data_IF_951443391936
#
_entry.id   IF_951443391936
#
_cell.length_a   1.000
_cell.length_b   1.000
_cell.length_c   1.000
_cell.angle_alpha   90.00
_cell.angle_beta   90.00
_cell.angle_gamma   90.00
#
_symmetry.space_group_name_H-M   'P 1'
#
loop_
_entity.id
_entity.type
_entity.pdbx_description
1 polymer ?
#
# COMPACT_ATOMS: atom_id res chain seq x y z
N UNK A 1 -7.73 -4.79 11.23
CA UNK A 1 -8.19 -3.75 10.26
C UNK A 1 -9.06 -2.63 10.96
N UNK A 2 -10.03 -2.72 11.27
CA UNK A 2 -10.35 -1.08 11.86
C UNK A 2 -9.51 -0.52 13.01
N UNK A 3 -9.73 -1.58 14.07
CA UNK A 3 -8.78 -0.71 15.15
C UNK A 3 -7.31 -0.41 14.93
N UNK A 4 -6.19 -1.29 13.83
CA UNK A 4 -5.03 -0.76 13.31
C UNK A 4 -5.56 0.19 12.72
N UNK A 5 -6.32 0.56 11.83
CA UNK A 5 -6.57 1.68 10.67
C UNK A 5 -6.50 3.28 11.94
N UNK A 6 -7.63 2.96 12.77
CA UNK A 6 -7.59 4.07 13.32
C UNK A 6 -6.43 4.46 14.61
N UNK A 7 -5.69 3.19 14.98
CA UNK A 7 -4.78 3.43 15.79
C UNK A 7 -3.35 3.99 14.82
N UNK A 8 -3.28 3.66 13.75
CA UNK A 8 -2.45 4.19 12.66
C UNK A 8 -2.38 5.69 12.58
N UNK A 9 -4.25 5.95 11.98
CA UNK A 9 -4.25 6.88 11.14
C UNK A 9 -4.27 8.05 12.89
N UNK A 10 -4.18 7.69 13.80
CA UNK A 10 -3.87 8.89 14.76
C UNK A 10 -2.65 9.21 15.03
N UNK A 11 -1.96 8.08 15.09
CA UNK A 11 -0.47 8.74 15.07
C UNK A 11 -0.18 9.30 13.91
N UNK A 12 -0.46 8.94 12.67
CA UNK A 12 -0.25 9.88 11.81
C UNK A 12 -0.91 11.35 11.92
N UNK A 13 -1.94 11.56 12.61
CA UNK A 13 -2.41 12.72 12.81
C UNK A 13 -1.53 13.77 13.93
N UNK A 14 -1.22 13.17 14.69
CA UNK A 14 -0.37 13.49 15.70
C UNK A 14 1.64 13.65 15.19
N UNK A 15 1.40 13.57 14.14
CA UNK A 15 2.79 14.01 13.17
C UNK A 15 3.89 12.61 13.71
N UNK A 16 3.45 11.21 14.13
CA UNK A 16 4.10 10.17 13.85
C UNK A 16 4.29 9.45 12.55
N UNK A 17 5.69 9.66 12.04
CA UNK A 17 6.08 9.21 11.16
C UNK A 17 7.44 8.11 10.91
N UNK A 18 6.33 7.49 11.70
CA UNK A 18 7.03 5.54 11.39
C UNK A 18 6.85 4.91 10.16
N UNK A 19 8.09 4.44 9.17
CA UNK A 19 7.85 4.23 8.27
C UNK A 19 6.72 2.59 8.02
N UNK A 20 6.98 1.75 9.01
CA UNK A 20 6.09 0.89 9.63
C UNK A 20 4.28 0.97 9.53
N UNK A 21 4.47 2.13 10.65
CA UNK A 21 3.06 2.48 10.37
C UNK A 21 2.29 3.54 9.62
N UNK A 22 3.43 3.94 8.60
CA UNK A 22 2.78 4.13 6.60
C UNK A 22 2.92 3.14 6.26
N UNK A 23 3.12 2.36 6.04
CA UNK A 23 3.03 1.52 4.99
C UNK A 23 2.01 0.74 5.37
N UNK A 24 1.90 0.54 6.36
CA UNK A 24 0.30 -0.34 6.71
C UNK A 24 -0.62 0.71 6.64
N UNK A 25 -0.76 2.09 7.34
CA UNK A 25 -1.86 2.84 6.78
C UNK A 25 -1.90 3.05 5.43
N UNK A 26 -1.01 2.94 4.90
CA UNK A 26 -1.06 3.09 3.49
C UNK A 26 -2.15 1.87 2.83
N UNK A 27 -2.05 1.17 2.97
CA UNK A 27 -2.78 0.21 2.62
C UNK A 27 -4.16 -0.07 3.37
N UNK A 28 -4.17 0.56 4.90
CA UNK A 28 -5.82 0.17 5.24
C UNK A 28 -6.54 0.92 4.47
N UNK A 29 -6.25 2.27 4.38
CA UNK A 29 -6.66 3.58 3.36
C UNK A 29 -7.37 3.15 2.01
N UNK A 30 -5.62 2.35 1.45
CA UNK A 30 -6.36 1.36 0.08
C UNK A 30 -7.86 0.45 0.07
N UNK A 31 -7.76 0.15 1.31
CA UNK A 31 -8.77 -0.91 1.62
C UNK A 31 -10.25 -0.87 1.65
N UNK A 32 -10.38 0.43 2.12
CA UNK A 32 -11.91 1.27 1.99
C UNK A 32 -12.40 1.08 0.59
N UNK A 33 -11.57 1.24 -0.46
CA UNK A 33 -12.05 1.00 -1.55
C UNK A 33 -11.48 -0.33 -2.32
N UNK A 34 -10.98 -0.94 -1.99
CA UNK A 34 -10.23 -2.16 -2.70
C UNK A 34 -11.57 -3.69 -2.26
N UNK A 35 -12.23 -3.46 -1.22
CA UNK A 35 -13.32 -4.27 -0.76
C UNK A 35 -14.78 -3.27 0.10
N UNK A 36 -15.78 -3.86 -0.17
CA UNK A 36 -16.71 -3.23 0.74
C UNK A 36 -16.33 -3.62 2.09
N UNK A 37 -17.39 -2.79 3.01
CA UNK A 37 -17.30 -2.88 4.63
C UNK A 37 -17.99 -3.78 5.40
N UNK A 38 -18.38 -4.70 4.82
CA UNK A 38 -18.34 -6.23 5.05
C UNK A 38 -17.60 -7.26 4.86
N UNK A 39 -16.56 -7.28 4.16
CA UNK A 39 -15.66 -7.58 4.06
C UNK A 39 -14.38 -7.35 5.09
N UNK A 40 -14.15 -6.09 4.72
CA UNK A 40 -13.49 -5.38 5.95
C UNK A 40 -13.53 -5.06 7.51
N UNK A 41 -14.65 -5.33 7.37
CA UNK A 41 -15.01 -4.74 8.88
C UNK A 41 -14.64 -3.29 9.21
N UNK A 42 -14.48 -2.40 8.05
CA UNK A 42 -13.95 -0.74 8.16
C UNK A 42 -15.19 -0.13 8.04
N UNK A 43 -15.30 0.92 8.76
CA UNK A 43 -16.39 2.30 8.37
C UNK A 43 -16.09 2.63 7.29
N UNK A 44 -17.04 3.24 6.65
CA UNK A 44 -16.89 4.49 5.28
C UNK A 44 -16.15 5.79 5.85
N UNK A 45 -15.01 6.09 5.12
CA UNK A 45 -13.89 7.04 5.38
C UNK A 45 -13.85 7.97 4.24
N UNK A 46 -14.43 8.90 4.11
CA UNK A 46 -14.30 10.23 2.82
C UNK A 46 -12.72 10.61 2.73
N UNK A 47 -12.19 10.31 3.68
CA UNK A 47 -10.59 10.80 3.50
C UNK A 47 -9.32 10.40 3.22
N UNK A 48 -10.09 8.82 3.31
CA UNK A 48 -9.29 7.50 3.05
C UNK A 48 -8.15 7.74 1.87
N UNK A 49 -8.99 8.07 0.66
CA UNK A 49 -8.09 8.59 -0.59
C UNK A 49 -7.48 9.66 -0.39
N UNK A 50 -7.58 10.87 0.15
CA UNK A 50 -6.36 11.91 0.66
C UNK A 50 -5.68 11.32 1.18
N UNK A 51 -5.42 10.79 2.06
CA UNK A 51 -5.14 10.01 3.37
C UNK A 51 -3.47 9.20 2.18
N UNK A 52 -4.56 8.41 1.47
CA UNK A 52 -3.28 7.96 0.87
C UNK A 52 -2.91 8.23 -0.16
N UNK A 53 -3.08 9.41 -0.97
CA UNK A 53 -2.07 10.58 -1.31
C UNK A 53 -0.66 11.05 -0.19
N UNK A 54 -1.52 11.64 0.94
CA UNK A 54 -0.41 11.81 1.38
C UNK A 54 0.95 11.12 2.40
N UNK A 55 0.31 10.14 2.17
CA UNK A 55 1.20 8.92 2.55
C UNK A 55 2.23 8.96 1.78
N UNK A 56 1.53 8.18 0.31
CA UNK A 56 2.49 8.41 -1.40
C UNK A 56 3.44 9.22 -1.03
N UNK A 57 3.39 10.72 -1.06
CA UNK A 57 3.91 11.62 -1.21
C UNK A 57 5.06 12.01 0.08
N UNK A 58 4.81 11.52 1.59
CA UNK A 58 5.41 11.24 2.13
C UNK A 58 6.77 10.17 2.06
N UNK A 59 6.49 9.27 1.54
CA UNK A 59 7.66 8.32 1.13
C UNK A 59 8.19 9.04 -0.31
N UNK A 60 8.16 10.05 -0.55
CA UNK A 60 8.77 10.43 -1.81
C UNK A 60 7.85 10.01 -3.27
N UNK A 61 6.89 9.37 -3.26
CA UNK A 61 6.52 8.73 -4.47
C UNK A 61 7.05 7.93 -5.49
N UNK A 62 7.10 7.96 -6.94
CA UNK A 62 7.76 7.88 -7.79
C UNK A 62 9.50 7.17 -7.40
N UNK A 63 9.67 9.02 -7.04
CA UNK A 63 11.49 8.78 -6.62
C UNK A 63 11.63 8.29 -5.07
N UNK A 64 10.44 7.64 -4.65
CA UNK A 64 11.28 6.87 -2.95
C UNK A 64 12.44 5.71 -3.58
N UNK A 65 12.77 5.55 -2.10
CA UNK A 65 14.23 4.70 -2.07
C UNK A 65 13.98 3.50 -1.18
N UNK A 66 12.57 3.35 -1.12
CA UNK A 66 11.87 2.15 -0.47
C UNK A 66 11.34 1.31 -1.08
N UNK A 67 12.04 0.35 -1.42
CA UNK A 67 11.72 -1.37 -2.74
C UNK A 67 10.24 -1.40 -2.09
N UNK A 68 9.98 -1.57 -0.86
CA UNK A 68 8.69 -2.04 -0.40
C UNK A 68 7.92 -1.35 -0.19
N UNK A 69 7.66 0.15 -0.13
CA UNK A 69 6.81 1.25 -0.26
C UNK A 69 6.65 0.77 -1.90
N UNK A 70 7.74 1.39 -2.79
CA UNK A 70 7.77 1.20 -4.21
C UNK A 70 6.45 -0.35 -4.43
N UNK A 71 6.80 -1.50 -3.96
CA UNK A 71 6.20 -2.56 -5.00
C UNK A 71 5.06 -2.50 -4.15
N UNK A 72 4.48 -2.49 -3.12
CA UNK A 72 3.12 -1.97 -2.59
C UNK A 72 2.01 -1.23 -3.52
N UNK A 73 2.70 -0.04 -3.11
CA UNK A 73 2.51 1.07 -3.77
C UNK A 73 1.89 0.99 -5.23
N UNK A 74 2.96 0.32 -6.01
CA UNK A 74 2.63 -0.22 -7.48
C UNK A 74 1.97 -1.13 -7.57
N UNK A 75 1.70 -2.09 -6.64
CA UNK A 75 0.88 -3.09 -6.80
C UNK A 75 -0.70 -2.73 -6.30
N UNK A 76 -1.18 -1.99 -5.46
CA UNK A 76 -2.24 -0.81 -5.03
C UNK A 76 -2.45 -0.57 -6.41
N UNK A 77 -1.78 0.15 -6.99
CA UNK A 77 -2.03 1.23 -8.47
C UNK A 77 -2.28 0.33 -9.35
N UNK A 78 -1.66 -0.46 -9.31
CA UNK A 78 -1.92 -1.33 -10.58
C UNK A 78 -3.19 -2.68 -10.60
N UNK A 79 -4.11 -2.99 -9.21
CA UNK A 79 -5.08 -3.57 -9.38
C UNK A 79 -6.51 -2.54 -9.67
N UNK A 80 -6.11 -0.83 -8.48
CA UNK A 80 -7.09 -0.28 -8.63
C UNK A 80 -6.92 1.11 -9.19
N UNK A 81 -6.35 1.33 -10.70
CA UNK A 81 -5.60 2.49 -10.62
C UNK A 81 -6.64 4.03 -10.94
N UNK A 82 -7.99 3.36 -11.35
CA UNK A 82 -8.93 4.73 -11.50
C UNK A 82 -9.17 4.60 -9.60
N UNK A 83 -8.81 4.58 -9.24
CA UNK A 83 -9.50 5.46 -6.98
C UNK A 83 -8.54 6.12 -7.03
N UNK A 84 -7.27 6.28 -7.43
CA UNK A 84 -6.26 6.90 -6.87
C UNK A 84 -6.52 8.35 -8.08
N UNK A 85 -6.88 8.18 -9.12
CA UNK A 85 -6.82 9.76 -10.46
C UNK A 85 -7.13 8.94 -11.41
N UNK A 86 -6.69 9.24 -12.55
CA UNK A 86 -6.70 9.36 -14.03
C UNK A 86 -6.36 7.86 -14.23
N UNK A 87 -7.00 7.19 -14.44
CA UNK A 87 -6.56 5.67 -14.76
C UNK A 87 -5.43 5.32 -15.65
N UNK A 88 -5.05 6.09 -16.96
CA UNK A 88 -4.20 6.18 -17.93
C UNK A 88 -2.85 6.53 -17.19
N UNK A 89 -2.48 7.32 -16.27
CA UNK A 89 -1.47 7.80 -15.42
C UNK A 89 -0.87 7.30 -14.29
N UNK A 90 -1.67 6.40 -13.75
CA UNK A 90 -2.10 5.57 -12.36
C UNK A 90 -1.99 4.21 -13.24
N UNK A 91 -2.26 3.63 -13.74
CA UNK A 91 -1.22 2.15 -14.95
C UNK A 91 0.09 2.33 -15.15
N UNK A 92 0.65 3.98 -15.47
CA UNK A 92 1.43 4.10 -16.33
C UNK A 92 2.50 3.69 -14.50
N UNK A 93 1.78 5.17 -13.57
CA UNK A 93 2.56 5.14 -12.30
C UNK A 93 2.75 3.84 -11.72
N UNK A 94 1.73 2.96 -11.63
CA UNK A 94 2.00 1.24 -11.15
C UNK A 94 2.98 0.80 -11.54
N UNK A 95 3.37 1.01 -13.24
CA UNK A 95 4.58 0.46 -13.94
C UNK A 95 6.26 0.76 -13.32
N UNK A 96 6.31 2.14 -13.32
CA UNK A 96 7.21 2.44 -12.70
C UNK A 96 7.42 2.50 -11.16
N UNK A 97 6.63 2.43 -10.58
CA UNK A 97 7.11 1.73 -9.29
C UNK A 97 7.10 0.67 -9.25
N UNK A 98 6.82 -0.54 -9.76
CA UNK A 98 7.09 -1.65 -9.85
C UNK A 98 8.75 -2.00 -10.47
N UNK A 99 9.29 -0.89 -11.52
CA UNK A 99 10.18 -1.11 -12.12
C UNK A 99 11.24 -1.02 -11.08
N UNK A 100 11.14 0.18 -10.37
CA UNK A 100 11.86 0.38 -9.40
C UNK A 100 12.22 -0.09 -8.50
N UNK A 101 11.08 -0.81 -7.62
CA UNK A 101 11.37 -1.78 -6.74
C UNK A 101 11.94 -2.61 -7.42
N UNK A 102 12.38 -3.10 -8.33
CA UNK A 102 13.14 -4.46 -8.76
C UNK A 102 14.22 -4.02 -8.82
N UNK A 103 14.60 -2.85 -9.32
CA UNK A 103 15.72 -2.00 -9.67
C UNK A 103 16.17 -2.13 -8.35
N UNK A 104 16.03 -1.28 -7.33
CA UNK A 104 16.21 -1.48 -5.60
C UNK A 104 16.47 -2.66 -5.03
N UNK A 105 15.62 -3.60 -5.07
CA UNK A 105 15.51 -5.15 -4.68
C UNK A 105 15.33 -6.37 -5.78
N UNK A 106 16.66 -6.16 -6.91
CA UNK A 106 16.09 -7.21 -7.87
C UNK A 106 15.96 -9.00 -7.35
N UNK A 107 15.75 -9.15 -6.31
CA UNK A 107 15.60 -10.35 -5.87
C UNK A 107 13.78 -10.50 -5.88
N UNK A 108 13.17 -9.63 -5.70
CA UNK A 108 12.33 -9.15 -5.52
C UNK A 108 11.59 -9.51 -3.68
N UNK A 109 10.20 -9.62 -3.44
CA UNK A 109 9.72 -9.58 -2.12
C UNK A 109 9.46 -11.68 -2.22
N UNK A 110 9.35 -11.98 -0.73
CA UNK A 110 9.09 -13.37 -0.41
C UNK A 110 8.26 -13.28 0.39
N UNK A 111 7.37 -13.96 0.50
CA UNK A 111 6.64 -14.31 1.68
C UNK A 111 6.56 -14.31 2.86
N UNK A 112 7.85 -14.66 2.96
CA UNK A 112 8.39 -13.80 4.57
C UNK A 112 8.89 -13.11 5.01
N UNK A 113 8.65 -12.50 3.91
CA UNK A 113 9.17 -10.72 4.59
C UNK A 113 7.88 -10.16 4.76
N UNK A 114 7.28 -10.59 4.58
CA UNK A 114 5.56 -9.94 5.20
C UNK A 114 5.08 -10.42 6.35
N UNK A 115 5.60 -11.98 6.69
CA UNK A 115 4.66 -12.41 7.82
C UNK A 115 4.84 -12.06 9.43
N UNK A 116 4.11 -11.97 10.43
CA UNK A 116 3.66 -11.52 11.12
C UNK A 116 3.12 -9.96 11.31
N UNK A 117 3.42 -9.01 10.06
CA UNK A 117 2.78 -7.83 10.03
C UNK A 117 1.33 -7.58 9.79
N UNK A 118 0.48 -8.56 10.52
CA UNK A 118 -1.17 -8.21 10.31
C UNK A 118 -1.48 -8.56 9.21
N UNK A 119 -2.49 -7.98 8.75
CA UNK A 119 -3.30 -7.41 7.61
C UNK A 119 -3.17 -7.49 6.29
N UNK A 120 -2.47 -5.73 6.23
CA UNK A 120 -1.17 -6.01 5.38
C UNK A 120 -0.17 -6.92 4.64
N UNK A 121 0.66 -7.58 6.01
CA UNK A 121 1.49 -9.10 5.75
C UNK A 121 1.01 -9.88 5.18
N UNK A 122 -0.06 -10.69 5.68
CA UNK A 122 -1.25 -11.90 5.21
C UNK A 122 -0.99 -11.42 4.04
N UNK A 123 -1.83 -10.21 3.28
CA UNK A 123 -2.33 -9.89 1.88
C UNK A 123 -1.06 -9.61 0.98
N UNK A 124 -0.06 -8.91 1.33
CA UNK A 124 1.32 -9.62 0.43
C UNK A 124 1.93 -10.43 1.02
N UNK A 125 1.94 -11.20 1.89
CA UNK A 125 2.43 -12.31 0.96
C UNK A 125 1.98 -13.73 0.71
N UNK A 126 0.45 -13.19 0.51
CA UNK A 126 -0.37 -14.06 -0.22
C UNK A 126 0.29 -13.55 -1.80
N UNK A 127 0.50 -12.16 -1.75
CA UNK A 127 0.41 -12.05 -3.51
C UNK A 127 2.19 -12.48 -3.85
N UNK A 128 2.83 -12.37 -3.22
CA UNK A 128 3.93 -12.57 -3.29
C UNK A 128 4.35 -14.26 -4.03
N UNK A 129 3.40 -15.29 -3.18
CA UNK A 129 3.34 -16.38 -3.68
C UNK A 129 2.78 -16.61 -4.92
N UNK A 130 1.72 -16.26 -5.42
CA UNK A 130 1.37 -16.09 -6.60
C UNK A 130 2.43 -15.85 -7.61
N UNK A 131 3.62 -14.98 -7.77
CA UNK A 131 4.25 -14.61 -8.48
C UNK A 131 5.90 -15.02 -8.52
N UNK A 132 5.62 -16.09 -7.45
CA UNK A 132 6.73 -17.40 -7.44
C UNK A 132 6.49 -18.96 -8.71
N UNK A 133 5.20 -18.97 -8.77
CA UNK A 133 4.53 -19.57 -9.73
C UNK A 133 4.56 -19.87 -10.97
N UNK A 134 5.32 -18.76 -11.71
CA UNK A 134 5.06 -18.24 -12.85
C UNK A 134 6.18 -18.12 -13.57
#
# INVERSE_FOLDING_TARGET
MEEDYREFREKWERGTRDRECAIQLLYLAWMHWADPPFVTGMSDDPDALELWHQIYQWFGGEGSTDPEFLHVAGMMAHIFPWVLGPEDEWAATAKRLKSRSFELQPNGFTAEMFDGRGDYGRYFAHQARFRASN
#
